data_IF_347688221644
#
_entry.id   IF_347688221644
#
_cell.length_a   1.000
_cell.length_b   1.000
_cell.length_c   1.000
_cell.angle_alpha   90.00
_cell.angle_beta   90.00
_cell.angle_gamma   90.00
#
_symmetry.space_group_name_H-M   'P 1'
#
loop_
_entity.id
_entity.type
_entity.pdbx_description
1 polymer ?
#
# COMPACT_ATOMS: atom_id res chain seq x y z
N UNK A 1 0.78 0.02 29.19
CA UNK A 1 -0.08 1.19 29.20
C UNK A 1 -0.01 1.87 28.55
N UNK A 2 -0.87 1.98 27.48
CA UNK A 2 -0.76 2.17 26.12
C UNK A 2 -0.82 3.92 26.50
N UNK A 3 0.20 4.64 25.05
CA UNK A 3 0.44 6.49 25.51
C UNK A 3 -0.98 6.84 24.65
N UNK A 4 -1.09 7.65 25.09
CA UNK A 4 -2.76 7.68 24.86
C UNK A 4 -2.28 9.16 23.56
N UNK A 5 -1.17 9.79 23.56
CA UNK A 5 -0.81 10.58 22.35
C UNK A 5 -0.29 9.95 21.42
N UNK A 6 0.56 8.69 21.52
CA UNK A 6 0.69 7.88 19.86
C UNK A 6 -0.77 7.80 19.53
N UNK A 7 -1.71 7.29 20.45
CA UNK A 7 -2.69 6.93 19.78
C UNK A 7 -3.49 8.27 19.20
N UNK A 8 -3.68 9.10 19.78
CA UNK A 8 -3.93 9.96 19.44
C UNK A 8 -3.55 10.53 17.91
N UNK A 9 -2.52 10.81 17.71
CA UNK A 9 -1.44 10.92 16.22
C UNK A 9 -1.57 10.19 15.72
N UNK A 10 -1.62 8.41 16.31
CA UNK A 10 -1.80 7.59 14.76
C UNK A 10 -3.59 7.90 14.31
N UNK A 11 -4.48 8.08 14.76
CA UNK A 11 -5.78 8.12 14.48
C UNK A 11 -6.27 9.55 13.64
N UNK A 12 -5.41 10.68 14.02
CA UNK A 12 -4.97 12.17 13.46
C UNK A 12 -4.97 11.32 11.85
N UNK A 13 -3.79 10.69 11.89
CA UNK A 13 -3.29 10.27 10.24
C UNK A 13 -3.90 9.25 10.04
N UNK A 14 -5.00 8.63 10.12
CA UNK A 14 -6.02 7.63 9.60
C UNK A 14 -6.57 8.24 8.85
N UNK A 15 -6.85 9.36 10.11
CA UNK A 15 -8.17 10.28 9.70
C UNK A 15 -7.85 11.13 8.19
N UNK A 16 -6.70 11.78 8.18
CA UNK A 16 -5.74 12.17 6.90
C UNK A 16 -5.87 10.94 5.91
N UNK A 17 -5.85 10.24 5.84
CA UNK A 17 -5.56 8.85 4.83
C UNK A 17 -4.99 8.56 4.35
N UNK A 18 -3.72 8.20 5.52
CA UNK A 18 -2.21 7.89 5.78
C UNK A 18 -2.36 6.26 5.88
N UNK A 19 -1.62 5.57 5.42
CA UNK A 19 -1.71 3.81 5.56
C UNK A 19 -1.26 3.86 6.66
N UNK A 20 -0.75 2.71 7.40
CA UNK A 20 -0.87 2.38 8.80
C UNK A 20 0.62 1.55 8.85
N UNK A 21 1.37 1.29 7.41
CA UNK A 21 2.47 1.28 7.47
C UNK A 21 3.29 2.63 7.29
N UNK A 22 2.78 3.50 6.56
CA UNK A 22 3.47 4.59 6.47
C UNK A 22 3.81 5.04 8.03
N UNK A 23 2.56 5.41 8.91
CA UNK A 23 2.62 5.86 9.72
C UNK A 23 3.53 5.43 10.85
N UNK A 24 3.12 4.15 11.13
CA UNK A 24 4.55 3.02 11.86
C UNK A 24 6.07 2.78 11.26
N UNK A 25 6.05 3.15 10.17
CA UNK A 25 7.74 3.67 9.51
C UNK A 25 8.14 4.92 9.69
N UNK A 26 6.85 5.28 9.73
CA UNK A 26 7.65 7.00 10.22
C UNK A 26 8.04 7.22 11.73
N UNK A 27 7.21 6.78 12.81
CA UNK A 27 7.17 6.70 14.05
C UNK A 27 8.55 5.83 14.58
N UNK A 28 9.05 4.88 13.88
CA UNK A 28 10.14 4.01 14.09
C UNK A 28 11.40 4.96 13.22
N UNK A 29 11.28 5.57 12.51
CA UNK A 29 12.68 6.18 12.41
C UNK A 29 12.50 7.38 12.94
N UNK A 30 11.55 7.62 13.66
CA UNK A 30 11.68 8.77 14.56
C UNK A 30 12.26 8.90 16.37
N UNK A 31 12.28 7.28 16.42
CA UNK A 31 12.98 6.73 17.61
C UNK A 31 11.66 6.15 18.52
N UNK A 32 10.58 5.29 18.32
CA UNK A 32 9.78 5.14 18.82
C UNK A 32 9.87 3.45 18.94
N UNK A 33 9.52 3.32 20.16
CA UNK A 33 9.53 2.17 19.90
C UNK A 33 8.77 0.66 19.62
N UNK A 34 9.00 -0.09 18.95
CA UNK A 34 8.03 -0.79 17.66
C UNK A 34 6.86 -1.36 18.65
N UNK A 35 7.22 -1.63 19.85
CA UNK A 35 5.93 -2.49 20.31
C UNK A 35 5.13 -1.44 21.36
N UNK A 36 5.70 -0.43 21.19
CA UNK A 36 4.52 0.85 21.85
C UNK A 36 3.90 1.63 20.44
N UNK A 37 4.36 0.86 19.39
CA UNK A 37 3.82 1.86 18.47
C UNK A 37 2.68 0.39 17.60
N UNK A 38 3.00 -0.55 18.17
CA UNK A 38 2.12 -1.86 17.85
C UNK A 38 1.02 -1.64 18.55
N UNK A 39 1.16 -1.51 19.83
CA UNK A 39 0.07 -1.35 21.23
C UNK A 39 -0.58 -0.17 21.05
N UNK A 40 -0.31 0.76 20.38
CA UNK A 40 -1.04 2.19 20.07
C UNK A 40 -2.06 1.97 18.84
N UNK A 41 -1.41 1.34 18.18
CA UNK A 41 -2.35 1.00 16.80
C UNK A 41 -3.19 -0.54 17.05
N UNK A 42 -2.93 -1.26 17.68
CA UNK A 42 -4.09 -2.09 18.21
C UNK A 42 -4.75 -1.66 19.12
N UNK A 43 -4.72 -0.17 19.74
CA UNK A 43 -5.51 0.40 20.47
C UNK A 43 -6.30 1.45 19.74
N UNK A 44 -5.90 2.19 18.59
CA UNK A 44 -6.78 2.39 17.70
C UNK A 44 -7.44 1.75 16.79
N UNK A 45 -7.51 0.23 15.95
CA UNK A 45 -8.08 -0.71 15.73
C UNK A 45 -8.28 -1.56 16.64
N UNK A 46 -9.01 -2.03 17.85
CA UNK A 46 -9.74 -2.15 18.51
C UNK A 46 -11.02 -1.06 18.78
N UNK A 47 -11.77 -1.42 17.30
CA UNK A 47 -12.96 -1.10 17.23
C UNK A 47 -13.88 -1.70 18.46
N UNK A 48 -14.32 -0.84 18.87
CA UNK A 48 -15.87 -1.29 19.32
C UNK A 48 -16.61 -2.85 19.56
N UNK A 49 -16.10 -3.76 19.86
CA UNK A 49 -16.69 -5.56 19.75
C UNK A 49 -17.53 -5.17 18.60
N UNK A 50 -17.67 -5.13 17.58
CA UNK A 50 -18.71 -5.29 16.57
C UNK A 50 -20.12 -5.66 16.79
N UNK A 51 -20.77 -5.05 16.81
CA UNK A 51 -22.69 -5.68 17.32
C UNK A 51 -22.13 -7.09 16.75
N UNK A 52 -22.31 -8.30 17.53
CA UNK A 52 -22.13 -9.35 17.34
C UNK A 52 -22.75 -9.78 16.18
N UNK A 53 -22.20 -10.69 15.04
CA UNK A 53 -22.76 -10.47 13.87
C UNK A 53 -23.90 -11.30 13.95
N UNK A 54 -24.63 -12.15 14.89
CA UNK A 54 -26.10 -12.46 15.25
C UNK A 54 -26.81 -11.36 15.54
N UNK A 55 -26.74 -10.16 16.31
CA UNK A 55 -27.37 -9.11 16.30
C UNK A 55 -27.76 -8.51 14.38
N UNK A 56 -27.09 -8.27 14.09
CA UNK A 56 -27.00 -7.83 12.47
C UNK A 56 -27.88 -8.79 11.75
N UNK A 57 -27.81 -10.29 11.92
CA UNK A 57 -28.30 -10.89 11.23
C UNK A 57 -29.85 -11.33 11.58
N UNK A 58 -29.91 -11.16 13.12
CA UNK A 58 -31.26 -10.79 13.41
C UNK A 58 -32.04 -9.69 13.23
N UNK A 59 -31.48 -8.22 13.06
CA UNK A 59 -32.16 -6.87 12.38
C UNK A 59 -32.62 -7.38 10.75
N UNK A 60 -31.79 -8.22 10.39
CA UNK A 60 -31.83 -8.06 8.83
C UNK A 60 -33.24 -9.31 8.94
N UNK A 61 -32.80 -10.85 9.76
CA UNK A 61 -34.50 -11.24 9.29
C UNK A 61 -35.75 -10.80 9.83
N UNK A 62 -36.08 -9.22 10.49
CA UNK A 62 -36.83 -8.74 11.49
C UNK A 62 -37.04 -7.93 9.92
N UNK A 63 -36.37 -7.26 9.09
CA UNK A 63 -36.40 -6.77 8.28
C UNK A 63 -37.23 -7.16 7.19
N UNK A 64 -36.78 -8.36 6.97
CA UNK A 64 -37.17 -9.45 5.57
C UNK A 64 -38.70 -9.31 5.84
N UNK A 65 -38.72 -9.92 7.49
CA UNK A 65 -40.35 -10.53 7.49
C UNK A 65 -41.41 -9.19 7.67
N UNK A 66 -41.09 -7.94 7.63
CA UNK A 66 -41.45 -6.44 7.29
C UNK A 66 -41.99 -6.47 5.79
N UNK A 67 -40.80 -6.73 5.63
CA UNK A 67 -40.73 -6.61 3.66
C UNK A 67 -41.29 -7.51 3.20
N UNK A 68 -41.56 -8.65 3.79
CA UNK A 68 -42.47 -9.82 2.92
C UNK A 68 -44.33 -9.62 3.83
N UNK A 69 -44.23 -9.11 4.65
CA UNK A 69 -45.89 -9.07 5.46
C UNK A 69 -46.02 -7.79 4.46
N UNK A 70 -45.31 -6.57 4.38
CA UNK A 70 -45.82 -5.47 3.54
C UNK A 70 -46.48 -5.97 1.93
N UNK A 71 -45.40 -6.65 1.41
CA UNK A 71 -45.25 -7.15 -0.13
C UNK A 71 -46.92 -7.94 -0.06
N UNK A 72 -47.05 -9.06 0.88
CA UNK A 72 -47.80 -9.86 1.05
C UNK A 72 -49.60 -9.03 1.15
N UNK A 73 -49.34 -8.18 1.74
CA UNK A 73 -50.27 -7.18 2.25
C UNK A 73 -51.06 -5.71 1.11
N UNK A 74 -49.79 -5.79 0.25
CA UNK A 74 -49.97 -5.05 -1.16
C UNK A 74 -50.44 -5.96 -1.92
N UNK A 75 -50.10 -7.45 -2.43
CA UNK A 75 -51.14 -8.55 -3.27
C UNK A 75 -51.70 -8.01 -4.85
N UNK A 76 -50.49 -8.76 -5.38
CA UNK A 76 -50.92 -9.50 -6.32
C UNK A 76 -51.29 -8.34 -7.98
N UNK A 77 -50.64 -9.25 -8.75
CA UNK A 77 -50.85 -9.14 -10.39
C UNK A 77 -49.77 -8.17 -10.74
N UNK A 78 -48.55 -9.30 -11.58
CA UNK A 78 -48.29 -8.74 -12.70
C UNK A 78 -46.98 -9.92 -13.40
N UNK A 79 -48.34 -10.97 -13.93
CA UNK A 79 -47.76 -11.92 -15.16
C UNK A 79 -46.75 -11.25 -15.73
N UNK A 80 -45.34 -11.34 -15.55
CA UNK A 80 -44.75 -10.93 -16.89
C UNK A 80 -44.22 -12.12 -17.68
N UNK A 81 -44.84 -11.87 -19.11
CA UNK A 81 -44.13 -13.17 -19.91
C UNK A 81 -42.66 -13.52 -19.93
N UNK A 82 -42.08 -14.48 -19.40
CA UNK A 82 -40.94 -14.88 -19.70
C UNK A 82 -40.35 -15.17 -20.98
N UNK A 83 -40.11 -13.72 -21.74
CA UNK A 83 -39.15 -14.33 -23.54
C UNK A 83 -38.09 -14.77 -23.36
N UNK A 84 -38.41 -16.12 -24.02
CA UNK A 84 -37.27 -17.19 -23.76
C UNK A 84 -36.38 -16.89 -24.91
N UNK A 85 -35.24 -16.31 -24.47
CA UNK A 85 -33.88 -16.00 -24.98
C UNK A 85 -33.16 -17.35 -25.73
N UNK A 86 -33.85 -17.59 -26.96
CA UNK A 86 -32.95 -19.06 -27.49
C UNK A 86 -31.38 -18.70 -27.50
N UNK A 87 -30.59 -20.53 -26.61
CA UNK A 87 -29.81 -20.22 -26.60
C UNK A 87 -29.09 -20.97 -27.88
N UNK A 88 -27.79 -20.09 -28.81
CA UNK A 88 -27.08 -20.39 -29.48
C UNK A 88 -26.22 -21.33 -29.05
N UNK A 89 -26.21 -22.64 -30.04
CA UNK A 89 -25.17 -23.18 -29.14
C UNK A 89 -23.67 -23.14 -29.67
N UNK A 90 -22.87 -23.12 -29.05
CA UNK A 90 -21.29 -22.38 -28.91
C UNK A 90 -20.60 -23.88 -29.76
N UNK A 91 -19.70 -23.47 -30.67
CA UNK A 91 -19.29 -24.70 -31.66
C UNK A 91 -17.78 -25.02 -31.26
N UNK A 92 -17.89 -26.11 -30.34
CA UNK A 92 -16.51 -26.92 -29.99
C UNK A 92 -15.29 -26.90 -30.81
N UNK A 93 -14.26 -25.69 -30.79
CA UNK A 93 -13.07 -26.02 -31.64
C UNK A 93 -12.26 -26.84 -30.58
N UNK A 94 -12.09 -27.85 -31.05
CA UNK A 94 -10.84 -28.48 -30.45
C UNK A 94 -9.54 -28.61 -31.59
N UNK A 95 -8.32 -28.73 -30.94
CA UNK A 95 -7.27 -28.99 -31.30
C UNK A 95 -5.81 -29.08 -30.43
N UNK A 96 -4.91 -29.43 -30.44
CA UNK A 96 -4.43 -30.88 -29.54
C UNK A 96 -3.07 -30.12 -29.14
N UNK A 97 -2.45 -30.63 -28.13
CA UNK A 97 -1.45 -30.37 -27.10
C UNK A 97 -0.03 -30.38 -27.64
N UNK A 98 0.81 -29.88 -27.04
CA UNK A 98 2.58 -30.25 -27.41
C UNK A 98 3.16 -29.99 -26.12
N UNK A 99 3.43 -31.43 -25.81
CA UNK A 99 4.58 -31.74 -24.86
C UNK A 99 5.78 -31.43 -25.14
N UNK A 100 6.35 -30.60 -24.03
CA UNK A 100 7.54 -30.57 -23.76
C UNK A 100 8.16 -30.41 -22.76
N UNK A 101 9.13 -31.78 -22.11
CA UNK A 101 9.54 -32.07 -20.83
C UNK A 101 11.16 -31.09 -20.71
N UNK A 102 11.37 -30.67 -20.51
CA UNK A 102 12.59 -30.53 -20.07
C UNK A 102 13.18 -29.90 -18.41
N UNK A 103 13.11 -30.94 -18.24
CA UNK A 103 13.89 -31.26 -17.07
C UNK A 103 15.32 -30.80 -16.57
N UNK A 104 15.37 -29.03 -16.17
CA UNK A 104 16.41 -28.49 -15.83
C UNK A 104 16.90 -29.05 -14.17
N UNK A 105 17.84 -30.05 -14.45
CA UNK A 105 18.88 -30.12 -12.98
C UNK A 105 19.69 -29.29 -12.33
N UNK A 106 18.91 -27.82 -11.69
CA UNK A 106 19.61 -27.19 -10.75
C UNK A 106 20.15 -27.96 -9.97
N UNK A 107 21.79 -28.08 -9.68
CA UNK A 107 22.73 -28.19 -8.58
C UNK A 107 22.63 -26.84 -7.97
N UNK A 108 22.44 -26.97 -6.76
CA UNK A 108 22.63 -26.13 -5.02
C UNK A 108 23.42 -26.16 -4.88
N UNK A 109 24.86 -25.29 -4.50
CA UNK A 109 25.54 -24.86 -4.25
C UNK A 109 25.13 -24.37 -2.64
N UNK A 110 25.75 -25.64 -1.99
CA UNK A 110 25.01 -24.90 -0.69
C UNK A 110 26.76 -24.21 0.01
N UNK A 111 26.97 -22.66 -0.07
CA UNK A 111 27.81 -21.84 0.91
C UNK A 111 27.36 -22.04 2.44
N UNK A 112 28.48 -22.84 2.76
CA UNK A 112 28.01 -22.31 4.15
C UNK A 112 28.50 -21.47 4.98
N UNK A 113 27.21 -20.58 5.94
CA UNK A 113 27.41 -19.58 6.61
C UNK A 113 27.76 -19.57 7.84
N UNK A 114 29.18 -19.53 8.33
CA UNK A 114 30.23 -19.67 10.05
C UNK A 114 29.21 -18.76 10.59
N UNK A 115 28.62 -19.35 11.75
CA UNK A 115 28.06 -18.71 12.69
C UNK A 115 28.84 -17.78 13.52
N UNK A 116 28.86 -16.24 13.23
CA UNK A 116 29.14 -15.22 13.66
C UNK A 116 28.84 -15.08 15.57
N UNK A 117 29.04 -15.32 16.11
CA UNK A 117 28.50 -15.45 18.03
C UNK A 117 29.12 -13.41 18.13
N UNK A 118 28.52 -12.90 18.20
CA UNK A 118 28.77 -11.67 18.32
C UNK A 118 28.85 -11.87 20.45
N UNK A 119 30.01 -11.30 20.91
CA UNK A 119 30.49 -11.10 22.84
C UNK A 119 29.46 -9.76 22.80
N UNK A 120 28.22 -10.50 23.91
CA UNK A 120 27.91 -9.24 24.19
C UNK A 120 28.65 -8.89 25.16
N UNK A 121 29.18 -7.68 25.04
CA UNK A 121 29.52 -6.51 26.53
C UNK A 121 28.68 -5.79 26.67
N UNK A 122 28.03 -5.75 27.80
CA UNK A 122 27.03 -5.35 28.62
C UNK A 122 27.32 -4.27 29.20
N UNK A 123 27.85 -3.27 28.75
CA UNK A 123 28.26 -1.63 29.59
C UNK A 123 27.20 -0.88 29.79
N UNK A 124 26.77 -1.46 30.96
CA UNK A 124 25.55 -0.02 31.54
C UNK A 124 26.21 1.23 31.34
N UNK A 125 25.42 2.00 30.06
CA UNK A 125 25.84 2.98 29.52
C UNK A 125 25.05 4.17 30.31
N UNK A 126 25.31 4.67 31.75
CA UNK A 126 24.59 5.65 32.72
C UNK A 126 24.59 7.24 31.56
N UNK A 127 23.28 7.28 31.06
CA UNK A 127 22.72 7.67 30.36
C UNK A 127 22.69 9.50 30.67
N UNK A 128 23.40 9.53 29.72
CA UNK A 128 23.66 11.53 30.28
C UNK A 128 22.17 12.31 30.52
N UNK A 129 22.20 12.81 31.85
CA UNK A 129 20.96 13.60 32.19
C UNK A 129 21.12 14.40 31.47
N UNK A 130 19.81 14.56 30.64
CA UNK A 130 19.53 15.15 29.69
C UNK A 130 19.31 16.82 30.20
N UNK A 131 20.42 18.08 29.99
CA UNK A 131 19.99 19.12 30.49
C UNK A 131 19.71 20.26 29.84
N UNK A 132 17.82 20.25 30.63
CA UNK A 132 17.10 21.69 29.95
C UNK A 132 17.33 22.61 30.51
N UNK A 133 17.43 23.58 30.02
CA UNK A 133 17.39 25.18 30.43
C UNK A 133 18.89 25.64 29.61
N UNK A 134 19.56 25.52 28.81
CA UNK A 134 20.79 26.49 27.97
C UNK A 134 19.84 27.22 26.97
N UNK A 135 18.96 27.25 26.19
CA UNK A 135 18.08 28.07 25.43
C UNK A 135 18.57 27.05 24.17
N UNK A 136 19.21 26.04 24.16
CA UNK A 136 19.42 24.99 22.80
C UNK A 136 18.30 23.83 22.68
N UNK A 137 17.82 23.57 21.54
CA UNK A 137 17.30 21.91 21.43
C UNK A 137 18.41 20.89 21.25
N UNK A 138 18.91 20.53 22.42
CA UNK A 138 20.22 19.75 21.83
C UNK A 138 19.62 17.89 21.41
N UNK A 139 20.27 17.24 20.82
CA UNK A 139 20.31 15.92 20.45
C UNK A 139 19.59 14.93 21.15
N UNK A 140 18.40 14.72 20.88
CA UNK A 140 17.39 13.27 21.70
C UNK A 140 16.67 14.95 22.69
N UNK A 141 16.32 15.96 23.00
CA UNK A 141 15.74 16.63 23.57
C UNK A 141 14.68 16.92 22.26
N UNK A 142 13.22 17.07 22.43
CA UNK A 142 11.97 17.29 22.40
C UNK A 142 11.12 18.41 22.86
N UNK A 143 10.15 19.16 22.46
CA UNK A 143 9.22 19.89 23.29
C UNK A 143 8.38 19.25 24.78
N UNK A 144 8.66 17.53 24.55
CA UNK A 144 7.88 16.82 25.52
C UNK A 144 8.67 16.79 26.68
N UNK A 145 10.10 16.38 26.41
CA UNK A 145 11.28 16.04 27.34
C UNK A 145 11.73 17.73 27.78
N UNK A 146 12.02 18.49 26.59
CA UNK A 146 12.33 20.16 26.89
C UNK A 146 12.31 20.68 26.31
N UNK A 147 10.58 21.45 27.19
CA UNK A 147 9.84 22.53 26.70
C UNK A 147 10.30 23.58 26.59
N UNK A 148 11.56 24.27 27.37
CA UNK A 148 12.27 24.99 28.05
C UNK A 148 12.95 25.64 26.51
N UNK A 149 13.85 24.61 26.23
CA UNK A 149 14.66 25.15 24.81
C UNK A 149 14.22 24.50 23.58
N UNK A 150 13.15 23.74 23.53
CA UNK A 150 12.71 22.85 22.54
C UNK A 150 11.10 23.92 22.19
N UNK A 151 10.80 24.54 21.12
CA UNK A 151 9.53 24.83 21.03
C UNK A 151 8.72 23.98 20.46
N UNK A 152 7.48 24.32 20.70
CA UNK A 152 6.64 23.27 20.57
C UNK A 152 6.68 23.53 18.67
N UNK A 153 6.84 22.36 17.71
CA UNK A 153 6.20 22.67 16.32
C UNK A 153 4.72 22.56 16.13
N UNK A 154 4.78 23.79 16.25
CA UNK A 154 3.11 24.68 15.87
C UNK A 154 3.29 24.14 14.58
N UNK A 155 2.14 23.48 14.65
CA UNK A 155 1.71 22.38 12.90
C UNK A 155 0.85 24.09 12.41
N UNK A 156 1.15 24.70 12.56
CA UNK A 156 1.13 25.81 11.13
C UNK A 156 1.33 25.48 10.06
N UNK A 157 -0.06 25.11 9.13
CA UNK A 157 0.03 24.86 8.13
C UNK A 157 0.81 25.84 6.92
N UNK A 158 1.61 27.36 7.16
CA UNK A 158 2.03 28.19 6.27
C UNK A 158 2.71 28.52 6.29
N UNK A 159 4.36 27.97 6.77
CA UNK A 159 5.39 28.89 6.46
C UNK A 159 6.55 27.78 6.48
N UNK A 160 6.50 26.36 6.55
CA UNK A 160 7.13 25.45 6.17
C UNK A 160 7.61 25.61 4.46
N UNK A 161 8.30 26.45 4.43
CA UNK A 161 10.01 26.92 2.93
C UNK A 161 10.61 26.33 3.81
N UNK A 162 10.68 24.73 3.82
CA UNK A 162 11.55 24.17 4.15
C UNK A 162 12.21 22.86 2.96
N UNK A 163 13.05 23.29 2.07
CA UNK A 163 13.47 22.32 1.53
C UNK A 163 13.45 21.13 0.93
N UNK A 164 13.53 21.78 -0.49
CA UNK A 164 13.18 20.49 -1.56
C UNK A 164 12.24 19.12 -1.72
N UNK A 165 12.11 18.67 -1.28
CA UNK A 165 11.22 17.63 -0.77
C UNK A 165 9.64 17.90 -1.77
N UNK A 166 9.99 18.32 -2.87
CA UNK A 166 8.65 17.99 -4.52
C UNK A 166 7.56 17.14 -3.07
N UNK A 167 6.56 17.75 -2.81
CA UNK A 167 5.67 16.91 -2.44
C UNK A 167 5.22 15.81 -3.28
N UNK A 168 5.11 14.42 -2.73
CA UNK A 168 4.63 13.55 -3.88
C UNK A 168 3.64 13.89 -4.56
N UNK A 169 2.48 14.37 -4.35
CA UNK A 169 1.41 14.60 -4.66
C UNK A 169 1.47 15.84 -5.73
N UNK A 170 2.23 17.30 -5.80
CA UNK A 170 2.93 17.90 -6.84
C UNK A 170 3.52 17.40 -8.26
N UNK A 171 4.27 16.22 -7.86
CA UNK A 171 4.86 15.43 -8.30
C UNK A 171 3.69 14.24 -9.85
N UNK A 172 2.81 14.02 -9.16
CA UNK A 172 1.87 12.96 -9.70
C UNK A 172 0.90 14.05 -10.53
N UNK A 173 0.36 15.26 -10.04
CA UNK A 173 -0.09 16.00 -10.57
C UNK A 173 0.32 16.72 -11.91
N UNK A 174 1.67 16.72 -12.07
CA UNK A 174 2.62 17.60 -12.92
C UNK A 174 2.60 16.12 -14.09
N UNK A 175 3.34 15.26 -13.73
CA UNK A 175 3.17 13.79 -14.46
C UNK A 175 1.95 13.94 -15.07
N UNK A 176 0.80 14.10 -14.46
CA UNK A 176 -0.66 14.07 -15.20
C UNK A 176 -0.63 14.73 -16.49
N UNK A 177 -0.27 16.07 -16.04
CA UNK A 177 -0.41 17.12 -16.79
C UNK A 177 0.40 16.94 -18.10
N UNK A 178 1.61 16.53 -18.17
CA UNK A 178 2.33 15.76 -18.85
C UNK A 178 2.30 14.55 -19.90
N UNK A 179 1.00 14.05 -19.58
CA UNK A 179 0.58 12.75 -20.19
C UNK A 179 0.11 12.59 -21.49
N UNK A 180 -0.17 13.73 -21.69
CA UNK A 180 -0.05 14.39 -23.13
C UNK A 180 0.82 14.53 -24.13
N UNK A 181 2.22 14.10 -23.56
CA UNK A 181 3.12 14.22 -24.27
C UNK A 181 4.36 13.57 -23.67
N UNK A 182 3.79 12.30 -23.69
CA UNK A 182 5.05 11.46 -23.01
C UNK A 182 6.40 11.61 -22.78
N UNK A 183 6.81 12.02 -23.77
CA UNK A 183 8.72 12.11 -23.97
C UNK A 183 9.12 13.59 -23.16
N UNK A 184 7.91 13.97 -22.81
CA UNK A 184 8.08 15.37 -21.64
C UNK A 184 7.95 14.80 -20.71
N UNK A 185 6.99 14.04 -20.16
CA UNK A 185 6.88 13.79 -18.78
C UNK A 185 7.71 12.76 -18.43
N UNK A 186 8.54 12.03 -19.38
CA UNK A 186 10.02 11.13 -19.55
C UNK A 186 10.91 11.88 -18.72
N UNK A 187 11.07 12.96 -19.49
CA UNK A 187 12.42 13.70 -19.16
C UNK A 187 12.07 14.71 -17.71
N UNK A 188 11.15 15.02 -17.44
CA UNK A 188 10.53 15.51 -15.78
C UNK A 188 10.77 14.36 -14.86
N UNK A 189 10.43 13.12 -15.48
CA UNK A 189 10.71 12.07 -14.45
C UNK A 189 12.46 11.65 -14.47
N UNK A 190 12.96 11.24 -15.29
CA UNK A 190 14.60 11.47 -15.18
C UNK A 190 15.15 12.35 -14.51
N UNK A 191 14.83 13.70 -14.38
CA UNK A 191 15.23 14.46 -13.99
C UNK A 191 15.25 14.85 -12.55
N UNK A 192 14.69 13.55 -11.29
CA UNK A 192 14.52 13.06 -10.20
C UNK A 192 15.35 13.03 -9.61
N UNK A 193 16.40 13.54 -8.30
CA UNK A 193 17.23 13.42 -7.70
C UNK A 193 17.25 11.92 -7.03
N UNK A 194 16.13 11.70 -6.25
CA UNK A 194 16.17 10.24 -5.67
C UNK A 194 15.45 9.62 -6.42
N UNK A 195 16.36 8.09 -6.52
CA UNK A 195 15.57 6.75 -7.29
C UNK A 195 14.57 6.49 -7.14
N UNK A 196 14.04 6.67 -5.53
CA UNK A 196 11.96 6.26 -5.41
C UNK A 196 11.43 7.25 -5.85
N UNK A 197 11.63 8.54 -6.26
CA UNK A 197 10.70 9.29 -6.13
C UNK A 197 10.60 9.45 -8.05
N UNK A 198 12.00 9.05 -8.71
CA UNK A 198 11.87 8.81 -10.38
C UNK A 198 11.38 7.27 -10.33
N UNK A 199 11.31 6.74 -9.50
CA UNK A 199 10.52 5.70 -9.86
C UNK A 199 9.00 5.62 -9.65
N UNK A 200 8.27 6.15 -8.68
CA UNK A 200 7.23 6.94 -8.23
C UNK A 200 6.85 7.29 -9.52
N UNK A 201 7.81 8.34 -10.22
CA UNK A 201 7.48 9.03 -11.59
C UNK A 201 7.28 8.16 -12.81
N UNK A 202 8.37 7.36 -12.71
CA UNK A 202 7.51 6.63 -14.11
C UNK A 202 6.38 5.59 -14.21
N UNK A 203 6.45 4.78 -12.63
CA UNK A 203 5.00 4.44 -12.33
C UNK A 203 3.18 4.95 -12.68
N UNK A 204 3.69 6.22 -12.64
CA UNK A 204 2.12 7.18 -12.90
C UNK A 204 2.36 7.51 -13.93
N UNK A 205 3.38 7.69 -14.68
CA UNK A 205 3.16 8.28 -16.29
C UNK A 205 2.56 7.15 -16.75
N UNK A 206 3.24 5.31 -16.41
CA UNK A 206 2.82 4.34 -17.24
C UNK A 206 1.16 4.37 -16.92
N UNK A 207 1.01 4.83 -16.29
CA UNK A 207 -0.61 4.43 -15.42
C UNK A 207 -1.38 5.35 -16.25
N UNK A 208 -0.81 6.79 -16.34
CA UNK A 208 -0.98 7.81 -16.96
C UNK A 208 -1.44 7.85 -18.63
N UNK A 209 -0.67 7.31 -19.62
CA UNK A 209 -0.35 7.27 -20.69
C UNK A 209 -0.92 5.80 -21.31
N UNK A 210 -1.09 5.20 -20.19
CA UNK A 210 -1.30 3.88 -20.39
C UNK A 210 -0.48 2.81 -21.53
N UNK A 211 0.80 2.96 -20.92
CA UNK A 211 1.89 2.27 -21.78
C UNK A 211 3.06 1.69 -21.29
N UNK A 212 2.80 0.36 -21.23
CA UNK A 212 3.70 -0.13 -20.05
C UNK A 212 5.30 -0.36 -20.52
N UNK A 213 5.60 0.62 -21.15
CA UNK A 213 6.84 0.19 -21.77
C UNK A 213 7.81 1.58 -20.90
N UNK A 214 6.92 2.73 -19.92
CA UNK A 214 7.43 3.88 -19.05
C UNK A 214 7.78 2.59 -17.60
N UNK A 215 7.34 1.21 -17.45
CA UNK A 215 7.66 0.26 -16.63
C UNK A 215 9.03 0.06 -16.66
N UNK A 216 9.93 0.08 -17.58
CA UNK A 216 11.07 -0.32 -18.17
C UNK A 216 11.99 0.48 -17.27
N UNK A 217 11.66 1.59 -17.09
CA UNK A 217 12.71 2.71 -16.57
C UNK A 217 12.34 2.29 -15.25
N UNK A 218 11.78 1.68 -14.46
CA UNK A 218 11.54 1.74 -12.59
C UNK A 218 12.68 0.49 -11.65
N UNK A 219 13.49 1.21 -11.61
CA UNK A 219 14.55 0.52 -10.80
C UNK A 219 14.30 -0.60 -9.47
N UNK A 220 13.19 -0.20 -9.04
CA UNK A 220 12.93 -0.87 -7.87
C UNK A 220 12.23 -2.08 -8.47
N UNK A 221 12.77 -3.58 -8.43
CA UNK A 221 11.83 -4.55 -9.10
C UNK A 221 10.71 -5.06 -8.74
N UNK A 222 10.64 -4.81 -7.29
CA UNK A 222 8.98 -5.29 -6.95
C UNK A 222 8.07 -4.05 -7.52
N UNK A 223 8.76 -2.56 -7.57
CA UNK A 223 7.37 -1.84 -7.86
C UNK A 223 7.16 -1.74 -9.37
N UNK A 224 8.63 -2.17 -9.76
CA UNK A 224 8.26 -2.81 -11.74
C UNK A 224 7.52 -3.52 -11.94
N UNK A 225 7.51 -4.56 -11.37
CA UNK A 225 6.49 -5.73 -11.53
C UNK A 225 5.02 -5.28 -11.04
N UNK A 226 5.06 -4.34 -9.80
CA UNK A 226 3.88 -3.89 -9.75
C UNK A 226 3.08 -3.02 -10.90
N UNK A 227 3.86 -1.93 -10.92
CA UNK A 227 3.49 -0.94 -12.84
C UNK A 227 3.34 -2.25 -13.72
N UNK A 228 3.46 -3.13 -13.74
CA UNK A 228 3.70 -4.40 -14.83
C UNK A 228 1.90 -4.88 -14.51
N UNK A 229 1.54 -5.42 -13.43
CA UNK A 229 0.43 -6.09 -13.07
C UNK A 229 -0.47 -5.20 -13.07
N UNK A 230 -0.53 -4.11 -13.15
CA UNK A 230 -1.59 -3.37 -13.60
C UNK A 230 -2.36 -3.18 -14.98
N UNK A 231 -1.06 -3.56 -15.83
CA UNK A 231 -1.63 -3.78 -17.48
C UNK A 231 -2.11 -4.98 -17.79
N UNK A 232 -1.76 -5.86 -16.59
CA UNK A 232 -2.47 -7.56 -16.63
C UNK A 232 -3.94 -7.58 -15.86
N UNK A 233 -4.01 -6.65 -15.28
CA UNK A 233 -5.32 -6.73 -14.83
C UNK A 233 -6.24 -5.77 -16.02
N UNK A 234 -5.82 -5.33 -16.61
CA UNK A 234 -6.63 -4.56 -17.97
C UNK A 234 -6.55 -5.03 -18.96
N UNK A 235 -5.79 -6.54 -19.01
CA UNK A 235 -6.09 -7.53 -19.99
C UNK A 235 -4.99 -7.40 -20.71
N UNK A 236 -3.47 -6.73 -20.64
CA UNK A 236 -2.37 -6.78 -21.27
C UNK A 236 -1.77 -7.95 -20.91
N UNK A 237 -1.61 -8.86 -21.65
CA UNK A 237 -0.82 -10.15 -20.80
C UNK A 237 0.21 -10.57 -21.90
N UNK A 238 0.46 -9.11 -22.60
CA UNK A 238 2.03 -9.33 -23.35
C UNK A 238 2.84 -8.85 -22.47
N UNK A 239 2.86 -8.59 -21.06
CA UNK A 239 3.55 -8.00 -20.52
C UNK A 239 4.04 -9.24 -19.43
N UNK A 240 3.56 -10.24 -19.91
CA UNK A 240 3.92 -11.61 -18.40
C UNK A 240 5.59 -11.81 -18.16
N UNK A 241 5.99 -11.99 -19.76
CA UNK A 241 7.10 -12.16 -19.27
C UNK A 241 8.53 -11.15 -18.91
N UNK A 242 8.06 -9.78 -18.90
CA UNK A 242 8.71 -9.33 -18.00
C UNK A 242 8.63 -8.71 -16.69
N UNK A 243 8.07 -9.28 -16.39
CA UNK A 243 7.65 -9.48 -14.72
C UNK A 243 8.61 -10.48 -14.15
N UNK A 244 9.60 -10.09 -13.41
CA UNK A 244 10.70 -10.59 -12.78
C UNK A 244 10.44 -11.57 -11.31
N UNK A 245 9.19 -10.94 -10.50
CA UNK A 245 8.66 -12.04 -9.75
C UNK A 245 8.02 -13.60 -9.96
N UNK A 246 8.34 -14.28 -9.96
CA UNK A 246 8.02 -15.62 -10.51
C UNK A 246 6.95 -15.94 -10.01
N UNK A 247 6.28 -15.77 -8.60
CA UNK A 247 4.68 -15.71 -8.30
C UNK A 247 4.00 -15.02 -9.18
N UNK A 248 4.14 -13.51 -9.47
CA UNK A 248 3.35 -12.93 -10.35
C UNK A 248 3.49 -12.99 -11.99
N UNK A 249 4.53 -13.72 -12.12
CA UNK A 249 4.77 -14.06 -13.45
C UNK A 249 3.72 -15.23 -14.14
N UNK A 250 3.87 -16.83 -12.95
CA UNK A 250 3.10 -17.43 -12.84
C UNK A 250 1.61 -16.95 -13.06
N UNK A 251 0.99 -16.33 -12.26
CA UNK A 251 -0.40 -15.83 -11.72
C UNK A 251 -0.93 -14.99 -13.07
N UNK A 252 0.47 -14.37 -13.81
CA UNK A 252 -0.52 -13.76 -15.09
C UNK A 252 -0.46 -14.16 -16.23
N UNK A 253 0.25 -15.49 -16.35
CA UNK A 253 0.12 -16.75 -17.11
C UNK A 253 -1.04 -17.69 -16.86
N UNK A 254 -1.26 -17.73 -16.04
CA UNK A 254 -2.73 -18.45 -15.57
C UNK A 254 -4.47 -17.38 -15.81
N UNK A 255 -3.78 -16.69 -15.79
CA UNK A 255 -5.11 -15.46 -15.87
C UNK A 255 -5.05 -15.34 -17.19
N UNK A 256 -4.12 -15.45 -17.94
CA UNK A 256 -4.05 -15.15 -20.11
C UNK A 256 -4.96 -17.03 -20.12
N UNK A 257 -5.17 -17.79 -19.44
CA UNK A 257 -6.01 -18.63 -19.89
C UNK A 257 -7.60 -18.90 -19.65
N UNK A 258 -7.62 -18.14 -19.57
CA UNK A 258 -9.73 -17.64 -18.68
C UNK A 258 -9.82 -16.71 -20.16
#
# INVERSE_FOLDING_TARGET
MVNRNLVSYIKQQINAGYDINTIRNFLIRNGYNKKEIDEAVDYTYKRKKGISLPIIIGLILVLIVIIFGVFLMIGGEEETPIETTEIIPEEEISEPGETISEEETFEEEEEGQEAFVPEETTDEEEQPETLCGNNICDFGENYLNCARDCEPVESSPASAQEDGVLFRGEMIERVIALSSSPSKAAGFCADQDLEIDRDICYDNLAEASQESSWCENIVDENRRDGCYAEFVLNGDYTICDKLTNKYLKESCYNLRAI
#
